data_IF_558461397826
#
_entry.id   IF_558461397826
#
_cell.length_a   1.000
_cell.length_b   1.000
_cell.length_c   1.000
_cell.angle_alpha   90.00
_cell.angle_beta   90.00
_cell.angle_gamma   90.00
#
_symmetry.space_group_name_H-M   'P 1'
#
loop_
_entity.id
_entity.type
_entity.pdbx_description
1 polymer ?
#
# COMPACT_ATOMS: atom_id res chain seq x y z
N UNK A 1 17.29 20.15 -17.55
CA UNK A 1 16.85 20.40 -16.70
C UNK A 1 15.89 19.31 -16.90
N UNK A 2 16.07 18.70 -15.46
CA UNK A 2 15.72 17.67 -14.95
C UNK A 2 14.37 17.40 -14.70
N UNK A 3 13.37 16.92 -15.10
CA UNK A 3 11.78 16.87 -15.04
C UNK A 3 12.50 16.77 -13.07
N UNK A 4 10.94 17.09 -12.87
CA UNK A 4 11.13 17.38 -11.62
C UNK A 4 10.87 15.57 -11.07
N UNK A 5 11.32 15.87 -9.90
CA UNK A 5 11.23 14.31 -9.68
C UNK A 5 9.69 13.93 -9.88
N UNK A 6 10.16 13.06 -10.69
CA UNK A 6 8.49 12.58 -10.98
C UNK A 6 7.91 12.18 -9.92
N UNK A 7 6.47 12.25 -9.92
CA UNK A 7 5.74 11.93 -9.15
C UNK A 7 5.31 10.92 -8.95
N UNK A 8 5.09 10.00 -7.85
CA UNK A 8 5.09 8.88 -8.24
C UNK A 8 3.83 8.26 -8.33
N UNK A 9 3.28 7.48 -9.51
CA UNK A 9 1.86 7.48 -9.67
C UNK A 9 1.57 6.27 -9.25
N UNK A 10 -0.14 6.01 -9.40
CA UNK A 10 -0.88 4.59 -9.23
C UNK A 10 -0.27 3.45 -10.32
N UNK A 11 0.40 3.93 -11.45
CA UNK A 11 0.79 2.61 -12.52
C UNK A 11 2.14 2.53 -12.29
N UNK A 12 2.91 3.30 -12.02
CA UNK A 12 4.38 2.72 -11.40
C UNK A 12 4.47 2.07 -10.10
N UNK A 13 3.69 2.10 -9.39
CA UNK A 13 3.37 1.94 -7.69
C UNK A 13 3.24 0.42 -7.82
N UNK A 14 2.06 -0.46 -8.81
CA UNK A 14 1.59 -1.21 -9.31
C UNK A 14 2.55 -1.89 -10.11
N UNK A 15 3.54 -1.56 -10.96
CA UNK A 15 4.45 -2.16 -11.40
C UNK A 15 5.54 -2.22 -10.78
N UNK A 16 6.13 -1.88 -10.02
CA UNK A 16 7.05 -2.32 -9.17
C UNK A 16 6.83 -3.17 -7.92
N UNK A 17 5.27 -2.82 -7.34
CA UNK A 17 4.67 -3.99 -6.86
C UNK A 17 5.09 -5.34 -7.55
N UNK A 18 4.68 -5.52 -8.61
CA UNK A 18 4.34 -6.72 -9.56
C UNK A 18 5.77 -7.39 -9.29
N UNK A 19 6.89 -6.31 -10.14
CA UNK A 19 8.37 -6.77 -9.50
C UNK A 19 8.91 -7.33 -9.28
N UNK A 20 8.25 -6.70 -7.31
CA UNK A 20 8.19 -7.18 -5.89
C UNK A 20 7.88 -8.42 -5.44
N UNK A 21 7.35 -9.38 -6.70
CA UNK A 21 6.44 -10.32 -5.93
C UNK A 21 7.24 -11.38 -5.12
N UNK A 22 8.44 -11.43 -5.17
CA UNK A 22 8.98 -12.72 -4.56
C UNK A 22 9.32 -11.92 -3.21
N UNK A 23 9.41 -10.79 -2.98
CA UNK A 23 10.07 -10.10 -1.54
C UNK A 23 8.88 -10.03 -0.82
N UNK A 24 7.30 -9.88 -1.92
CA UNK A 24 6.55 -9.55 -0.68
C UNK A 24 5.78 -11.14 -0.34
N UNK A 25 6.24 -12.33 -1.47
CA UNK A 25 6.38 -12.88 -0.77
C UNK A 25 6.77 -14.19 0.60
N UNK A 26 7.90 -13.57 0.37
CA UNK A 26 9.12 -13.09 1.27
C UNK A 26 8.59 -12.88 2.98
N UNK A 27 7.75 -11.75 2.71
CA UNK A 27 6.62 -11.04 3.90
C UNK A 27 5.68 -11.72 4.46
N UNK A 28 5.48 -12.70 3.54
CA UNK A 28 3.91 -13.88 3.85
C UNK A 28 2.76 -12.99 2.95
N UNK A 29 3.13 -12.18 2.40
CA UNK A 29 2.00 -11.22 1.77
C UNK A 29 0.99 -12.16 0.81
N UNK A 30 -0.01 -12.31 0.91
CA UNK A 30 -0.99 -13.02 0.48
C UNK A 30 -1.72 -12.20 -0.94
N UNK A 31 -1.99 -10.91 -0.41
CA UNK A 31 -2.81 -9.66 -1.87
C UNK A 31 -2.36 -8.29 -0.83
N UNK A 32 -2.04 -7.63 -1.95
CA UNK A 32 -1.75 -6.27 -1.76
C UNK A 32 -2.40 -5.31 -2.42
N UNK A 33 -3.26 -4.21 -1.93
CA UNK A 33 -3.77 -3.12 -2.65
C UNK A 33 -3.79 -1.83 -2.69
N UNK A 34 -3.60 -1.29 -3.25
CA UNK A 34 -3.39 0.42 -2.97
C UNK A 34 -4.79 1.04 -3.11
N UNK A 35 -4.73 1.94 -2.12
CA UNK A 35 -6.08 2.73 -2.12
C UNK A 35 -5.28 3.78 -1.67
N UNK A 36 -6.72 4.94 -1.20
CA UNK A 36 -6.25 6.41 -0.37
C UNK A 36 -5.51 7.26 -1.67
N UNK A 37 -5.07 8.14 -1.27
CA UNK A 37 -4.85 9.27 -2.73
C UNK A 37 -4.60 8.48 -3.72
N UNK A 38 -3.41 7.97 -3.69
CA UNK A 38 -2.93 7.05 -4.37
C UNK A 38 -3.46 6.41 -5.28
N UNK A 39 -4.19 5.96 -5.19
CA UNK A 39 -5.20 4.97 -5.88
C UNK A 39 -6.11 5.70 -6.58
N UNK A 40 -6.66 7.36 -6.40
CA UNK A 40 -7.80 7.90 -6.48
C UNK A 40 -6.64 8.93 -7.46
N UNK A 41 -5.43 8.68 -7.48
CA UNK A 41 -5.04 10.47 -8.63
C UNK A 41 -5.24 11.45 -7.97
N UNK A 42 -5.05 11.67 -6.65
CA UNK A 42 -5.30 12.51 -6.02
C UNK A 42 -4.02 13.09 -5.18
N UNK A 43 -2.87 12.39 -4.81
CA UNK A 43 -1.54 12.65 -4.29
C UNK A 43 -1.46 14.01 -4.58
N UNK A 44 -0.74 13.98 -3.14
CA UNK A 44 1.04 15.54 -3.41
C UNK A 44 1.61 14.82 -3.36
N UNK A 45 2.66 15.92 -2.82
CA UNK A 45 4.34 15.57 -2.55
C UNK A 45 4.21 14.98 -0.99
N UNK A 46 3.13 15.76 -0.37
CA UNK A 46 3.53 15.04 1.09
C UNK A 46 2.16 13.62 1.44
N UNK A 47 1.65 12.96 0.45
CA UNK A 47 0.78 12.30 0.56
C UNK A 47 1.57 11.05 1.06
N UNK A 48 1.05 9.81 1.84
CA UNK A 48 1.46 8.88 2.56
C UNK A 48 0.88 7.77 1.52
N UNK A 49 1.01 6.75 1.25
CA UNK A 49 0.84 5.32 0.13
C UNK A 49 0.34 4.93 1.01
N UNK A 50 -0.77 4.68 1.18
CA UNK A 50 -1.97 3.57 1.75
C UNK A 50 -1.76 2.34 1.04
N UNK A 51 -1.60 1.25 1.59
CA UNK A 51 -1.64 -0.33 1.03
C UNK A 51 -2.74 -1.17 1.97
N UNK A 52 -3.48 -2.12 1.33
CA UNK A 52 -4.38 -3.11 2.23
C UNK A 52 -3.73 -4.19 2.04
N UNK A 53 -2.96 -4.87 2.81
CA UNK A 53 -2.50 -6.13 2.73
C UNK A 53 -2.95 -7.28 3.39
N UNK A 54 -3.32 -7.95 3.03
CA UNK A 54 -3.64 -9.57 3.73
C UNK A 54 -2.46 -10.37 3.83
N UNK A 55 -2.04 -10.99 5.04
CA UNK A 55 -0.89 -11.91 5.03
C UNK A 55 -1.33 -13.61 5.24
N UNK A 56 -0.41 -14.20 4.51
CA UNK A 56 -0.85 -15.50 4.87
C UNK A 56 -0.74 -16.09 6.12
N UNK A 57 0.76 -15.76 6.70
CA UNK A 57 1.16 -15.53 8.08
C UNK A 57 0.83 -14.13 8.73
N UNK A 58 0.17 -13.50 9.47
CA UNK A 58 -0.02 -12.19 9.31
C UNK A 58 0.80 -11.78 11.23
N UNK A 59 2.14 -12.05 11.24
CA UNK A 59 2.92 -11.90 12.62
C UNK A 59 3.81 -10.63 12.71
N UNK A 60 4.33 -10.09 13.73
CA UNK A 60 4.43 -8.71 13.97
C UNK A 60 5.81 -8.56 12.89
N UNK A 61 6.54 -9.04 12.89
CA UNK A 61 8.04 -9.60 11.73
C UNK A 61 7.65 -8.86 10.74
N UNK A 62 6.09 -9.85 10.08
CA UNK A 62 5.86 -9.69 8.76
C UNK A 62 5.22 -8.40 8.30
N UNK A 63 4.32 -8.45 8.99
CA UNK A 63 4.08 -6.71 9.31
C UNK A 63 5.52 -5.54 9.17
N UNK A 64 5.78 -5.46 10.12
CA UNK A 64 6.75 -4.61 9.96
C UNK A 64 7.67 -4.78 9.60
N UNK A 65 8.54 -6.02 8.78
CA UNK A 65 9.19 -6.50 7.86
C UNK A 65 8.71 -5.36 6.53
N UNK A 66 7.78 -5.96 6.52
CA UNK A 66 6.59 -5.02 5.13
C UNK A 66 6.85 -3.96 5.10
N UNK A 67 6.46 -3.23 6.42
CA UNK A 67 6.20 -1.71 6.11
C UNK A 67 7.86 -0.97 5.85
N UNK A 68 8.60 -1.42 6.50
CA UNK A 68 10.37 -1.23 6.16
C UNK A 68 10.53 -1.28 4.90
N UNK A 69 10.16 -2.77 4.35
CA UNK A 69 10.43 -2.52 2.87
C UNK A 69 9.92 -1.89 1.91
N UNK A 70 8.98 -1.53 2.32
CA UNK A 70 8.05 -0.76 1.42
C UNK A 70 8.40 0.52 1.47
N UNK A 71 8.71 1.18 2.73
CA UNK A 71 9.20 2.94 2.71
C UNK A 71 10.45 2.60 2.06
N UNK A 72 11.40 1.47 2.17
CA UNK A 72 12.24 2.07 1.05
C UNK A 72 12.52 1.70 -0.09
N UNK A 73 11.33 1.03 -0.85
CA UNK A 73 11.42 0.56 -1.66
C UNK A 73 11.07 1.84 -2.58
N UNK A 74 9.89 2.72 -2.22
CA UNK A 74 9.33 3.95 -2.74
C UNK A 74 9.43 4.92 -1.91
N UNK A 75 10.66 5.18 -1.27
CA UNK A 75 10.98 6.72 -0.72
C UNK A 75 10.07 7.29 -0.03
N UNK A 76 8.85 6.74 0.76
CA UNK A 76 8.01 7.74 1.21
C UNK A 76 7.27 6.87 2.35
N UNK A 77 6.64 7.43 3.00
CA UNK A 77 5.82 6.99 4.34
C UNK A 77 5.08 6.24 3.58
N UNK A 78 4.44 5.14 4.41
CA UNK A 78 3.76 3.71 3.73
C UNK A 78 2.59 4.01 5.04
N UNK A 79 1.25 3.57 4.87
CA UNK A 79 0.72 3.47 6.04
C UNK A 79 0.17 1.79 5.58
N UNK A 80 0.25 0.56 6.17
CA UNK A 80 -0.50 -0.47 5.79
C UNK A 80 -1.77 -0.95 6.73
N UNK A 81 -2.30 -1.20 6.57
CA UNK A 81 -3.80 -1.65 6.81
C UNK A 81 -4.15 -3.00 6.55
N UNK A 82 -4.77 -3.86 7.11
CA UNK A 82 -5.07 -5.25 7.23
C UNK A 82 -6.58 -5.16 6.91
N UNK A 83 -7.01 -6.43 6.65
CA UNK A 83 -8.78 -6.41 6.40
C UNK A 83 -9.23 -6.70 8.00
N UNK A 84 -8.52 -6.95 8.63
CA UNK A 84 -9.04 -6.92 9.92
C UNK A 84 -9.10 -5.56 10.81
N UNK A 85 -8.02 -5.06 10.57
CA UNK A 85 -8.12 -3.54 11.00
C UNK A 85 -9.20 -2.66 10.07
N UNK A 86 -9.13 -3.05 9.00
CA UNK A 86 -10.17 -2.32 8.33
C UNK A 86 -11.59 -2.92 8.73
N UNK A 87 -12.13 -4.02 8.51
CA UNK A 87 -12.94 -4.40 9.38
C UNK A 87 -13.52 -3.46 11.19
N UNK A 88 -12.51 -2.99 11.57
CA UNK A 88 -12.49 -2.48 12.93
C UNK A 88 -13.05 -1.05 12.78
N UNK A 89 -13.35 -0.57 11.65
CA UNK A 89 -12.94 1.28 11.78
C UNK A 89 -14.28 1.44 12.13
N UNK A 90 -14.87 1.62 12.81
CA UNK A 90 -16.31 2.30 13.36
C UNK A 90 -17.48 3.21 11.99
N UNK A 91 -16.75 4.07 11.49
CA UNK A 91 -16.99 4.78 10.97
C UNK A 91 -17.62 4.08 9.45
N UNK A 92 -18.37 3.52 9.22
CA UNK A 92 -18.90 2.34 8.39
C UNK A 92 -18.67 2.95 6.46
N UNK A 93 -18.70 4.61 6.40
CA UNK A 93 -18.62 5.03 5.53
C UNK A 93 -17.01 5.22 5.26
N UNK A 94 -16.39 5.32 5.78
CA UNK A 94 -14.16 5.17 5.86
C UNK A 94 -14.24 3.94 5.41
N UNK A 95 -14.85 2.72 5.67
CA UNK A 95 -14.43 1.77 5.80
C UNK A 95 -14.97 1.47 4.08
N UNK A 96 -15.87 1.73 3.93
CA UNK A 96 -16.46 1.05 2.36
C UNK A 96 -15.44 1.92 1.48
N UNK A 97 -15.32 3.14 1.79
CA UNK A 97 -14.96 4.09 0.90
C UNK A 97 -13.55 3.63 0.51
N UNK A 98 -12.75 2.61 1.46
CA UNK A 98 -11.39 2.20 1.13
C UNK A 98 -11.46 1.13 0.65
N UNK A 99 -12.46 0.10 0.70
CA UNK A 99 -12.94 -0.84 -0.23
C UNK A 99 -12.93 -0.98 -1.59
N UNK A 100 -14.11 0.25 -1.56
CA UNK A 100 -14.65 0.78 -2.78
C UNK A 100 -13.03 1.27 -4.02
N UNK A 101 -12.38 1.36 -2.93
CA UNK A 101 -11.26 2.43 -3.84
C UNK A 101 -9.79 1.72 -4.02
N UNK A 102 -10.14 0.29 -3.20
CA UNK A 102 -8.51 -0.59 -3.89
C UNK A 102 -8.48 -1.01 -4.67
N UNK A 103 -7.24 -1.04 -5.33
CA UNK A 103 -6.61 -1.54 -6.54
C UNK A 103 -5.71 -2.43 -6.27
N UNK A 104 -5.89 -3.78 -6.51
CA UNK A 104 -5.43 -4.40 -5.93
C UNK A 104 -3.60 -5.00 -6.89
N UNK A 105 -3.27 -6.08 -6.91
CA UNK A 105 -2.22 -5.87 -7.82
C UNK A 105 -1.83 -7.07 -7.77
#
# INVERSE_FOLDING_TARGET
MKAPKSRLTKAQIVRTLKKQNETLNGYSVKRIGLFGSYARGEQTAKSDIDFLVEFERPTYDNFYGLCVFLEKLFKRKVEVITPIALDSIRVAEVARSIRDSVVYV
#
